data_IF_078405794243
#
_entry.id   IF_078405794243
#
_cell.length_a   1.000
_cell.length_b   1.000
_cell.length_c   1.000
_cell.angle_alpha   90.00
_cell.angle_beta   90.00
_cell.angle_gamma   90.00
#
_symmetry.space_group_name_H-M   'P 1'
#
loop_
_entity.id
_entity.type
_entity.pdbx_description
1 polymer ?
#
# COMPACT_ATOMS: atom_id res chain seq x y z
N UNK A 1 -18.99 -63.73 9.13
CA UNK A 1 -18.17 -63.04 10.13
C UNK A 1 -17.53 -61.75 9.71
N UNK A 2 -17.63 -60.46 9.35
CA UNK A 2 -16.60 -59.53 10.20
C UNK A 2 -15.91 -59.29 8.01
N UNK A 3 -16.72 -58.05 7.57
CA UNK A 3 -16.37 -57.44 6.30
C UNK A 3 -15.79 -56.50 7.36
N UNK A 4 -14.21 -56.17 6.83
CA UNK A 4 -13.46 -54.69 6.72
C UNK A 4 -13.13 -53.67 6.10
N UNK A 5 -13.85 -52.84 5.99
CA UNK A 5 -13.92 -51.81 5.13
C UNK A 5 -12.45 -51.13 5.28
N UNK A 6 -11.34 -51.16 4.55
CA UNK A 6 -10.36 -50.63 4.23
C UNK A 6 -10.43 -49.04 3.79
N UNK A 7 -10.96 -47.66 4.06
CA UNK A 7 -10.96 -46.54 3.98
C UNK A 7 -9.07 -46.10 3.36
N UNK A 8 -9.00 -46.01 2.87
CA UNK A 8 -7.95 -44.83 2.65
C UNK A 8 -8.21 -43.46 2.06
N UNK A 9 -7.62 -42.42 2.81
CA UNK A 9 -8.10 -41.69 3.01
C UNK A 9 -6.63 -41.02 2.00
N UNK A 10 -6.47 -40.47 0.62
CA UNK A 10 -5.39 -40.14 -0.26
C UNK A 10 -5.01 -38.69 0.75
N UNK A 11 -4.42 -38.20 1.31
CA UNK A 11 -3.82 -37.17 1.79
C UNK A 11 -3.50 -36.33 0.83
N UNK A 12 -3.81 -35.34 0.19
CA UNK A 12 -3.11 -34.77 -1.11
C UNK A 12 -2.28 -34.11 -0.20
N UNK A 13 -1.11 -33.62 -0.13
CA UNK A 13 -0.02 -32.64 0.32
C UNK A 13 0.21 -31.71 -0.79
N UNK A 14 -0.50 -30.49 -0.87
CA UNK A 14 0.00 -29.24 -1.49
C UNK A 14 1.23 -28.99 -0.91
N UNK A 15 1.77 -28.71 -1.07
CA UNK A 15 3.41 -28.32 -1.23
C UNK A 15 3.25 -26.75 -1.43
N UNK A 16 3.06 -26.07 -0.27
CA UNK A 16 3.21 -24.48 -0.79
C UNK A 16 4.54 -24.36 -0.77
N UNK A 17 5.05 -24.41 -2.14
CA UNK A 17 6.69 -23.57 -2.35
C UNK A 17 6.13 -22.50 -2.14
N UNK A 18 6.46 -21.70 -1.76
CA UNK A 18 6.60 -20.07 -1.02
C UNK A 18 7.08 -19.03 -2.45
N UNK A 19 5.98 -19.20 -3.68
CA UNK A 19 6.35 -17.78 -4.46
C UNK A 19 6.42 -16.69 -3.63
N UNK A 20 7.88 -16.24 -3.24
CA UNK A 20 8.08 -15.11 -3.09
C UNK A 20 7.45 -14.19 -4.33
N UNK A 21 5.88 -13.47 -4.25
CA UNK A 21 5.30 -12.40 -4.82
C UNK A 21 5.65 -11.15 -3.67
N UNK A 22 6.68 -10.67 -3.65
CA UNK A 22 7.36 -9.81 -3.27
C UNK A 22 5.91 -8.89 -3.90
N UNK A 23 5.26 -8.23 -3.16
CA UNK A 23 4.35 -7.39 -3.76
C UNK A 23 4.88 -6.05 -4.27
N UNK A 24 4.87 -6.13 -5.26
CA UNK A 24 5.54 -4.80 -6.10
C UNK A 24 4.61 -3.36 -5.62
N UNK A 25 5.68 -2.44 -4.82
CA UNK A 25 4.74 -1.35 -4.04
C UNK A 25 4.00 -1.21 -5.27
N UNK A 26 2.45 -0.40 -5.24
CA UNK A 26 1.57 0.24 -6.13
C UNK A 26 1.69 1.31 -5.47
N UNK A 27 1.88 2.43 -6.73
CA UNK A 27 2.08 3.96 -6.92
C UNK A 27 0.90 4.66 -7.35
N UNK A 28 0.16 3.45 -7.94
CA UNK A 28 -1.43 4.32 -8.33
C UNK A 28 -2.11 4.96 -7.22
N UNK A 29 -2.25 6.42 -7.48
CA UNK A 29 -2.55 7.22 -6.94
C UNK A 29 -2.86 8.97 -7.25
N UNK A 30 -3.58 9.69 -6.48
CA UNK A 30 -3.36 10.82 -6.92
C UNK A 30 -2.15 11.27 -6.02
N UNK A 31 -1.41 12.62 -7.02
CA UNK A 31 0.20 12.69 -6.26
C UNK A 31 0.19 13.77 -6.43
N UNK A 32 0.60 14.59 -5.51
CA UNK A 32 0.94 16.07 -5.76
C UNK A 32 2.16 17.37 -4.20
N UNK A 33 2.36 18.00 -4.85
CA UNK A 33 3.42 18.91 -4.32
C UNK A 33 2.13 20.00 -3.43
N UNK A 34 2.09 20.07 -2.06
CA UNK A 34 1.10 20.81 -1.50
C UNK A 34 1.62 22.40 -1.13
N UNK A 35 3.01 22.29 -1.60
CA UNK A 35 2.80 23.99 -1.53
C UNK A 35 3.02 24.67 -2.95
N UNK A 36 2.36 23.47 -3.86
CA UNK A 36 2.30 23.93 -5.85
C UNK A 36 0.57 23.72 -6.25
N UNK A 37 -0.43 23.94 -5.03
CA UNK A 37 -1.41 23.78 -5.25
C UNK A 37 -2.26 24.07 -6.44
N UNK A 38 -3.35 23.36 -6.79
CA UNK A 38 -3.95 23.54 -8.05
C UNK A 38 -2.84 22.95 -9.77
N UNK A 39 -2.09 21.87 -9.03
CA UNK A 39 -1.34 21.43 -9.91
C UNK A 39 -1.42 19.62 -9.57
N UNK A 40 -0.99 18.65 -10.54
CA UNK A 40 -0.71 17.03 -9.55
C UNK A 40 -0.72 16.17 -10.71
N UNK A 41 -1.05 14.88 -10.28
CA UNK A 41 -0.07 14.33 -10.80
C UNK A 41 -1.41 12.81 -10.81
N UNK A 42 -2.07 12.61 -11.69
CA UNK A 42 -2.63 11.28 -11.27
C UNK A 42 -1.97 9.65 -12.33
N UNK A 43 -1.20 8.93 -11.55
CA UNK A 43 -0.77 8.00 -11.89
C UNK A 43 -1.68 6.43 -11.68
N UNK A 44 -1.48 5.64 -12.75
CA UNK A 44 -1.51 4.98 -12.68
C UNK A 44 -0.56 3.52 -12.91
N UNK A 45 -0.83 2.27 -12.33
CA UNK A 45 -0.14 1.31 -12.55
C UNK A 45 -0.23 -0.22 -12.66
N UNK A 46 0.17 -0.73 -13.35
CA UNK A 46 -0.07 -2.18 -14.32
C UNK A 46 1.23 -3.63 -14.38
N UNK A 47 1.71 -3.76 -12.83
CA UNK A 47 2.68 -4.31 -12.82
C UNK A 47 4.08 -3.54 -12.41
N UNK A 48 5.08 -3.64 -13.61
CA UNK A 48 6.20 -2.49 -13.51
C UNK A 48 6.01 -1.41 -14.46
N UNK A 49 4.74 -1.34 -15.38
CA UNK A 49 4.07 -0.26 -16.23
C UNK A 49 3.54 1.08 -15.68
N UNK A 50 3.93 2.21 -15.74
CA UNK A 50 3.42 3.56 -15.42
C UNK A 50 2.81 3.89 -16.27
N UNK A 51 1.75 4.66 -16.32
CA UNK A 51 1.29 5.45 -16.90
C UNK A 51 0.76 6.95 -15.95
N UNK A 52 1.20 8.25 -16.17
CA UNK A 52 0.87 9.36 -15.43
C UNK A 52 0.08 10.40 -16.44
N UNK A 53 -0.98 11.27 -15.54
CA UNK A 53 -0.77 12.30 -16.21
C UNK A 53 -0.64 13.62 -15.08
N UNK A 54 0.49 14.44 -15.47
CA UNK A 54 0.47 15.78 -15.01
C UNK A 54 -0.36 16.65 -15.65
N UNK A 55 -1.47 17.18 -14.68
CA UNK A 55 -2.03 18.47 -15.37
C UNK A 55 -1.49 19.77 -14.26
N UNK A 56 -1.07 20.89 -14.91
CA UNK A 56 -0.54 22.05 -14.58
C UNK A 56 -1.09 22.98 -15.00
N UNK A 57 -0.37 23.87 -15.39
CA UNK A 57 -0.58 25.79 -15.96
C UNK A 57 0.16 26.06 -17.24
N UNK A 58 -0.06 25.89 -18.23
CA UNK A 58 1.30 26.57 -19.41
C UNK A 58 1.83 27.99 -19.42
N UNK A 59 2.19 28.82 -20.10
CA UNK A 59 2.91 29.59 -20.34
C UNK A 59 1.78 30.72 -19.75
N UNK A 60 0.80 30.40 -20.37
CA UNK A 60 -0.75 31.62 -20.40
C UNK A 60 -1.13 31.20 -19.15
N UNK A 61 -1.11 30.73 -18.23
CA UNK A 61 -1.89 29.75 -16.77
C UNK A 61 -2.99 29.32 -17.08
N UNK A 62 -3.00 29.05 -18.32
CA UNK A 62 -3.99 28.15 -19.06
C UNK A 62 -3.89 26.65 -18.85
N UNK A 63 -4.96 25.79 -17.45
CA UNK A 63 -4.74 24.37 -17.52
C UNK A 63 -4.53 23.55 -19.33
N UNK A 64 -3.56 22.35 -18.65
CA UNK A 64 -2.89 21.85 -19.37
C UNK A 64 -2.19 20.51 -18.83
N UNK A 65 -2.14 19.76 -19.64
CA UNK A 65 -1.68 18.41 -18.89
C UNK A 65 -0.42 17.84 -20.36
N UNK A 66 0.52 16.77 -19.30
CA UNK A 66 1.62 16.42 -20.17
C UNK A 66 1.22 14.72 -19.45
N UNK A 67 2.04 13.60 -20.54
CA UNK A 67 1.79 12.27 -20.13
C UNK A 67 3.18 12.00 -20.27
N UNK A 68 3.38 11.09 -19.15
CA UNK A 68 4.35 10.24 -19.21
C UNK A 68 3.85 8.65 -19.16
N UNK A 69 4.44 7.62 -19.57
CA UNK A 69 4.48 6.18 -19.54
C UNK A 69 5.73 5.38 -19.62
N UNK A 70 5.89 4.33 -18.95
CA UNK A 70 7.14 3.67 -19.61
C UNK A 70 7.16 2.18 -18.24
N UNK A 71 8.20 1.73 -17.91
CA UNK A 71 8.73 1.14 -17.14
C UNK A 71 9.36 1.51 -15.77
N UNK A 72 8.63 1.00 -14.79
CA UNK A 72 9.68 1.52 -13.36
C UNK A 72 10.37 0.35 -13.34
N UNK A 73 11.81 0.74 -12.96
CA UNK A 73 12.67 0.10 -12.47
C UNK A 73 12.63 -0.45 -11.06
N UNK A 74 13.87 -1.38 -10.92
CA UNK A 74 13.58 -2.41 -9.24
C UNK A 74 14.16 -1.32 -8.76
N UNK A 75 14.30 0.05 -8.89
CA UNK A 75 14.66 0.94 -7.67
C UNK A 75 13.37 1.77 -7.30
N UNK A 76 12.41 1.69 -8.52
CA UNK A 76 11.34 2.34 -8.17
C UNK A 76 11.77 3.94 -9.35
N UNK A 77 12.33 3.90 -10.25
CA UNK A 77 12.70 4.91 -11.05
C UNK A 77 11.67 4.46 -12.39
N UNK A 78 11.35 5.93 -12.80
CA UNK A 78 10.67 5.77 -14.39
C UNK A 78 11.50 7.41 -15.34
N UNK A 79 12.71 6.51 -16.56
CA UNK A 79 12.69 7.35 -17.09
C UNK A 79 12.03 8.07 -18.21
N UNK A 80 11.50 8.84 -18.92
CA UNK A 80 11.04 8.63 -20.30
C UNK A 80 10.64 9.96 -20.57
N UNK A 81 10.24 10.17 -21.88
CA UNK A 81 9.82 11.60 -22.66
C UNK A 81 8.53 12.22 -22.53
N UNK A 82 8.39 12.98 -22.30
CA UNK A 82 6.94 14.08 -21.99
C UNK A 82 5.92 14.32 -23.15
N UNK A 83 5.09 14.11 -23.47
CA UNK A 83 4.08 13.76 -24.57
C UNK A 83 3.08 15.06 -24.04
N UNK A 84 2.54 15.51 -25.18
CA UNK A 84 1.78 16.61 -25.12
C UNK A 84 0.33 16.20 -26.45
N UNK A 85 -0.87 16.28 -26.01
CA UNK A 85 -1.86 15.71 -26.46
C UNK A 85 -2.93 17.06 -26.96
N UNK A 86 -2.97 17.03 -28.39
CA UNK A 86 -4.20 17.86 -29.13
C UNK A 86 -4.68 17.45 -29.88
N UNK A 87 -6.53 17.59 -29.58
CA UNK A 87 -7.33 17.04 -30.36
C UNK A 87 -8.55 17.80 -30.41
N UNK A 88 -9.85 17.19 -31.40
CA UNK A 88 -10.92 17.57 -31.09
C UNK A 88 -11.58 17.69 -29.77
N UNK A 89 -13.01 18.53 -29.61
CA UNK A 89 -13.72 17.76 -28.18
C UNK A 89 -14.54 16.79 -28.57
N UNK A 90 -14.78 16.09 -27.51
CA UNK A 90 -15.72 15.04 -27.19
C UNK A 90 -17.23 15.34 -28.01
N UNK A 91 -17.73 14.68 -29.14
CA UNK A 91 -19.09 14.85 -29.73
C UNK A 91 -19.30 14.35 -30.90
N UNK A 92 -20.44 14.75 -31.33
CA UNK A 92 -20.63 14.63 -33.05
C UNK A 92 -19.54 15.47 -33.76
N UNK A 93 -19.24 15.03 -34.74
CA UNK A 93 -17.55 15.49 -35.44
C UNK A 93 -16.62 15.07 -34.61
N UNK A 94 -16.04 14.55 -33.87
CA UNK A 94 -15.02 14.06 -33.30
C UNK A 94 -14.27 12.83 -34.51
N UNK A 95 -12.80 14.04 -34.77
CA UNK A 95 -11.82 13.26 -35.72
C UNK A 95 -10.61 12.33 -34.91
N UNK A 96 -10.72 11.31 -34.77
CA UNK A 96 -9.67 10.43 -34.47
C UNK A 96 -8.17 11.13 -35.35
N UNK A 97 -8.22 11.33 -36.81
CA UNK A 97 -7.56 11.75 -37.34
C UNK A 97 -6.62 13.53 -36.90
N UNK A 98 -7.43 13.99 -36.05
CA UNK A 98 -6.74 15.06 -35.27
C UNK A 98 -6.09 15.05 -34.28
N UNK A 99 -6.21 14.13 -33.99
CA UNK A 99 -5.88 13.89 -32.89
C UNK A 99 -3.79 13.80 -32.73
N UNK A 100 -3.25 14.91 -32.08
CA UNK A 100 -1.86 14.64 -31.96
C UNK A 100 -1.10 14.34 -30.84
N UNK A 101 -0.20 13.60 -30.72
CA UNK A 101 0.92 13.56 -29.62
C UNK A 101 2.42 13.79 -29.56
N UNK A 102 2.50 14.68 -29.26
CA UNK A 102 4.02 15.58 -29.40
C UNK A 102 4.73 15.43 -28.12
N UNK A 103 6.19 14.79 -28.80
CA UNK A 103 7.27 15.08 -27.58
C UNK A 103 7.70 16.22 -27.32
N UNK A 104 7.57 16.70 -26.10
CA UNK A 104 7.83 17.97 -25.59
C UNK A 104 8.49 17.58 -24.94
N UNK A 105 9.94 16.66 -24.29
CA UNK A 105 10.57 17.00 -23.41
C UNK A 105 10.86 15.46 -23.04
N UNK A 106 11.72 15.19 -21.41
CA UNK A 106 11.70 14.48 -21.04
C UNK A 106 11.46 14.58 -19.10
N UNK A 107 11.25 13.20 -18.13
CA UNK A 107 11.03 13.26 -17.11
C UNK A 107 11.91 12.39 -16.51
N UNK A 108 11.53 12.57 -15.50
CA UNK A 108 12.10 11.18 -14.03
C UNK A 108 11.18 11.12 -12.85
N UNK A 109 10.85 10.28 -12.90
CA UNK A 109 9.95 10.03 -11.82
C UNK A 109 10.25 8.90 -10.83
N UNK A 110 10.62 9.44 -9.20
CA UNK A 110 11.66 8.66 -8.70
C UNK A 110 10.58 8.22 -7.29
N UNK A 111 10.37 7.06 -6.98
CA UNK A 111 9.85 6.98 -5.15
C UNK A 111 10.92 6.73 -4.73
N UNK A 112 10.90 7.42 -3.16
CA UNK A 112 11.82 7.07 -2.54
C UNK A 112 11.23 6.18 -0.88
N UNK A 113 9.64 6.27 -0.74
CA UNK A 113 8.66 5.08 -0.40
C UNK A 113 7.51 5.18 -0.70
N UNK A 114 6.68 4.17 -0.49
CA UNK A 114 5.27 4.30 -0.80
C UNK A 114 4.55 5.37 -0.38
N UNK A 115 4.94 6.36 -0.31
CA UNK A 115 4.27 7.85 0.12
C UNK A 115 4.70 9.16 -0.16
N UNK A 116 6.31 8.94 -0.95
CA UNK A 116 7.21 9.94 -1.33
C UNK A 116 7.94 9.92 -2.46
N UNK A 117 7.89 10.76 -4.09
CA UNK A 117 8.42 10.74 -4.54
C UNK A 117 8.92 12.09 -5.06
N UNK A 118 9.36 12.33 -6.08
CA UNK A 118 9.83 13.29 -7.18
C UNK A 118 9.73 13.19 -7.87
N UNK A 119 9.67 14.24 -8.49
CA UNK A 119 9.30 14.25 -10.54
C UNK A 119 10.27 15.06 -11.10
N UNK A 120 11.27 14.92 -11.67
CA UNK A 120 12.41 15.94 -12.30
C UNK A 120 11.65 15.98 -13.82
N UNK A 121 11.37 17.08 -14.55
CA UNK A 121 11.26 17.29 -15.82
C UNK A 121 11.97 18.62 -16.50
N UNK A 122 12.12 18.23 -17.50
CA UNK A 122 12.32 19.40 -18.58
C UNK A 122 11.54 19.00 -20.31
N UNK A 123 11.22 20.08 -20.13
CA UNK A 123 10.22 19.95 -21.26
C UNK A 123 10.35 21.66 -22.24
N UNK A 124 10.04 21.50 -23.60
CA UNK A 124 9.63 22.72 -24.13
C UNK A 124 7.61 23.43 -24.27
N UNK A 125 7.59 24.87 -23.40
CA UNK A 125 6.39 25.54 -23.21
C UNK A 125 6.50 26.66 -23.95
N UNK A 126 6.58 26.38 -24.98
CA UNK A 126 6.77 27.42 -26.22
C UNK A 126 8.01 27.64 -26.80
N UNK A 127 8.42 28.44 -26.47
CA UNK A 127 9.83 29.28 -27.04
C UNK A 127 10.83 29.37 -26.06
N UNK A 128 10.25 28.54 -24.38
CA UNK A 128 11.39 28.64 -23.64
C UNK A 128 11.37 27.05 -23.15
N UNK A 129 12.71 26.68 -22.26
CA UNK A 129 12.64 25.22 -21.77
C UNK A 129 12.59 25.25 -20.88
N UNK A 130 11.46 24.74 -19.73
CA UNK A 130 11.11 25.15 -18.23
C UNK A 130 11.73 23.66 -18.11
N UNK A 131 12.32 23.79 -16.92
CA UNK A 131 12.82 22.60 -16.08
C UNK A 131 12.91 22.45 -14.49
N UNK A 132 12.97 21.54 -13.97
CA UNK A 132 12.61 21.40 -12.29
C UNK A 132 12.38 20.25 -11.30
N UNK A 133 12.49 20.20 -10.48
CA UNK A 133 11.45 19.00 -9.72
C UNK A 133 11.05 19.03 -8.70
N UNK A 134 9.85 18.54 -8.33
CA UNK A 134 8.29 18.50 -7.72
C UNK A 134 8.88 17.58 -7.07
N UNK A 135 8.69 17.91 -5.54
CA UNK A 135 8.89 16.54 -4.56
C UNK A 135 7.07 16.50 -4.54
N UNK A 136 6.91 15.20 -4.60
CA UNK A 136 5.48 14.65 -4.20
C UNK A 136 5.06 13.95 -3.32
N UNK A 137 3.51 13.78 -2.55
CA UNK A 137 2.86 13.22 -1.48
C UNK A 137 1.82 12.24 -2.26
N UNK A 138 1.02 11.56 -1.77
CA UNK A 138 -0.21 10.80 -2.10
C UNK A 138 -1.17 12.03 -1.66
N UNK A 139 -2.32 12.58 -2.43
CA UNK A 139 -3.42 13.33 -2.26
C UNK A 139 -4.25 12.48 -1.10
N UNK A 140 -4.79 13.12 0.14
CA UNK A 140 -6.20 12.81 0.46
C UNK A 140 -6.84 13.73 -0.09
N UNK A 141 -8.24 12.50 -0.46
CA UNK A 141 -9.53 13.54 -1.20
C UNK A 141 -10.03 14.50 0.33
N UNK A 142 -10.34 13.53 1.16
CA UNK A 142 -11.21 14.03 2.36
C UNK A 142 -9.96 14.87 3.33
N UNK A 143 -10.64 16.28 3.80
CA UNK A 143 -9.47 16.74 5.30
C UNK A 143 -10.31 16.03 6.51
N UNK A 144 -10.52 14.91 6.40
CA UNK A 144 -10.79 13.64 7.16
C UNK A 144 -10.27 12.27 7.14
N UNK A 145 -9.59 11.63 7.46
CA UNK A 145 -9.22 10.30 7.00
C UNK A 145 -9.75 9.41 6.87
N UNK A 146 -9.76 8.60 5.77
CA UNK A 146 -10.63 7.44 5.44
C UNK A 146 -11.00 6.60 6.71
N UNK A 147 -12.55 6.61 7.04
CA UNK A 147 -12.64 5.93 8.31
C UNK A 147 -12.20 4.06 7.82
N UNK A 148 -11.64 3.96 8.80
CA UNK A 148 -11.79 2.16 8.93
C UNK A 148 -11.85 1.54 9.70
N UNK A 149 -13.02 2.18 10.32
CA UNK A 149 -14.05 1.19 11.23
C UNK A 149 -14.62 0.36 10.12
N UNK A 150 -14.34 -1.37 10.53
CA UNK A 150 -14.69 -2.15 10.09
C UNK A 150 -14.22 -3.57 10.92
N UNK A 151 -14.41 -4.81 9.87
CA UNK A 151 -14.68 -6.51 10.66
C UNK A 151 -14.32 -7.07 9.38
N UNK A 152 -13.11 -7.84 9.71
CA UNK A 152 -12.59 -8.68 8.73
C UNK A 152 -12.38 -10.32 9.19
N UNK A 153 -12.75 -10.81 8.17
CA UNK A 153 -12.23 -12.68 8.11
C UNK A 153 -10.54 -12.11 7.71
N UNK A 154 -9.52 -12.79 8.42
CA UNK A 154 -8.45 -12.60 7.72
C UNK A 154 -7.46 -13.88 7.56
N UNK A 155 -6.82 -14.03 6.69
CA UNK A 155 -5.69 -14.86 7.32
C UNK A 155 -4.51 -14.08 7.12
N UNK A 156 -3.80 -14.34 8.49
CA UNK A 156 -1.92 -13.70 8.73
C UNK A 156 -1.06 -14.84 8.72
N UNK A 157 -0.11 -14.24 8.05
CA UNK A 157 1.01 -15.09 7.79
C UNK A 157 2.01 -14.13 8.69
N UNK A 158 2.49 -14.83 9.65
CA UNK A 158 3.66 -14.36 11.07
C UNK A 158 4.86 -14.95 10.85
N UNK A 159 5.77 -14.17 10.71
CA UNK A 159 7.52 -14.43 10.04
C UNK A 159 7.88 -13.79 11.97
N UNK A 160 8.71 -14.17 12.92
CA UNK A 160 9.44 -14.35 14.26
C UNK A 160 10.88 -14.35 13.84
N UNK A 161 11.91 -13.82 14.35
CA UNK A 161 12.86 -13.93 14.02
C UNK A 161 13.69 -13.50 15.41
N UNK A 162 14.66 -14.19 15.86
CA UNK A 162 15.38 -13.76 17.38
C UNK A 162 14.96 -14.23 18.58
N UNK A 163 13.60 -14.71 18.35
CA UNK A 163 13.19 -15.16 19.92
C UNK A 163 13.06 -15.91 20.06
N UNK A 164 14.24 -16.20 21.53
CA UNK A 164 14.79 -16.78 22.22
C UNK A 164 13.86 -17.98 23.08
N UNK A 165 12.45 -16.86 23.15
CA UNK A 165 10.99 -17.79 23.62
C UNK A 165 10.37 -18.75 22.87
N UNK A 166 10.41 -18.88 21.86
CA UNK A 166 10.00 -19.74 21.02
C UNK A 166 11.06 -20.95 20.15
N UNK A 167 10.40 -22.06 19.80
CA UNK A 167 11.16 -22.91 19.47
C UNK A 167 10.70 -23.46 18.11
N UNK A 168 11.03 -23.75 17.13
CA UNK A 168 12.38 -22.64 16.68
C UNK A 168 12.48 -21.74 16.93
N UNK A 169 13.67 -20.59 17.41
CA UNK A 169 13.71 -19.06 18.19
C UNK A 169 13.29 -18.19 16.42
N UNK A 170 13.01 -18.85 15.34
CA UNK A 170 12.55 -18.00 13.86
C UNK A 170 12.16 -18.90 13.56
N UNK A 171 11.06 -18.49 12.48
CA UNK A 171 9.79 -19.47 11.64
C UNK A 171 8.67 -18.61 11.48
N UNK A 172 8.03 -19.48 10.59
CA UNK A 172 7.01 -18.76 9.85
C UNK A 172 5.61 -19.42 10.04
N UNK A 173 4.76 -18.80 10.58
CA UNK A 173 3.20 -19.68 10.70
C UNK A 173 1.69 -18.76 10.07
N UNK A 174 1.22 -19.14 9.40
CA UNK A 174 0.24 -18.72 8.82
C UNK A 174 -1.12 -18.99 9.41
N UNK A 175 -2.28 -17.91 9.84
CA UNK A 175 -2.91 -18.00 10.88
C UNK A 175 -4.48 -17.56 10.31
N UNK A 176 -5.78 -18.79 10.44
CA UNK A 176 -7.15 -17.66 10.08
C UNK A 176 -7.56 -16.67 11.53
N UNK A 177 -8.49 -15.77 11.20
CA UNK A 177 -8.73 -15.22 12.61
C UNK A 177 -9.71 -14.00 12.23
N UNK A 178 -9.94 -12.73 13.35
CA UNK A 178 -11.00 -11.87 12.70
C UNK A 178 -9.93 -10.81 12.91
N UNK A 179 -10.02 -9.42 12.30
CA UNK A 179 -9.44 -8.10 12.73
C UNK A 179 -10.44 -7.22 12.67
N UNK A 180 -10.61 -6.40 14.13
CA UNK A 180 -11.52 -5.60 13.78
C UNK A 180 -10.51 -4.23 14.12
N UNK A 181 -11.01 -2.70 13.36
CA UNK A 181 -10.30 -1.97 13.40
C UNK A 181 -11.68 -0.56 13.67
N UNK A 182 -11.30 -0.04 14.76
CA UNK A 182 -12.38 1.44 15.29
C UNK A 182 -12.07 2.50 15.53
N UNK A 183 -12.35 2.99 14.81
CA UNK A 183 -11.91 4.98 14.85
C UNK A 183 -12.13 5.13 16.45
N UNK A 184 -11.21 6.10 16.77
CA UNK A 184 -10.71 6.52 18.32
C UNK A 184 -10.62 8.02 17.88
N UNK A 185 -10.52 9.18 19.15
CA UNK A 185 -10.57 10.69 19.04
C UNK A 185 -9.18 10.98 17.92
N UNK A 186 -9.35 11.84 17.93
CA UNK A 186 -7.67 12.75 17.17
C UNK A 186 -6.53 11.47 15.91
N UNK A 187 -7.45 10.52 15.49
CA UNK A 187 -6.62 10.05 14.24
C UNK A 187 -6.02 8.36 14.54
N UNK A 188 -6.37 8.10 15.87
CA UNK A 188 -6.10 6.99 16.80
C UNK A 188 -7.20 5.92 16.47
N UNK A 189 -6.63 4.62 16.42
CA UNK A 189 -7.36 3.66 16.27
C UNK A 189 -7.00 2.43 17.36
N UNK A 190 -8.57 1.65 17.54
CA UNK A 190 -8.07 0.18 17.99
C UNK A 190 -8.21 -0.96 17.12
N UNK A 191 -7.29 -1.66 17.16
CA UNK A 191 -6.61 -2.69 16.23
C UNK A 191 -7.11 -4.34 16.94
N UNK A 192 -7.96 -5.01 17.10
CA UNK A 192 -7.88 -6.14 17.55
C UNK A 192 -8.26 -7.26 16.80
N UNK A 193 -7.25 -8.29 16.63
CA UNK A 193 -7.06 -8.84 16.05
C UNK A 193 -7.21 -10.16 16.75
N UNK A 194 -7.95 -11.73 16.46
CA UNK A 194 -8.44 -12.57 17.47
C UNK A 194 -8.18 -13.93 16.55
N UNK A 195 -7.68 -15.02 17.29
CA UNK A 195 -7.08 -16.08 16.71
C UNK A 195 -7.82 -17.31 17.33
N UNK A 196 -9.04 -17.52 17.32
CA UNK A 196 -10.01 -18.97 18.06
C UNK A 196 -9.32 -18.60 19.74
N UNK A 197 -9.32 -20.20 20.12
CA UNK A 197 -8.91 -20.63 21.88
C UNK A 197 -7.46 -20.97 21.65
N UNK A 198 -6.64 -20.23 20.62
CA UNK A 198 -5.16 -21.31 20.60
C UNK A 198 -4.37 -20.15 21.25
N UNK A 199 -3.90 -21.17 22.41
CA UNK A 199 -2.25 -19.98 23.37
C UNK A 199 -0.95 -19.89 22.78
N UNK A 200 -1.43 -20.35 21.37
CA UNK A 200 0.27 -20.31 21.12
C UNK A 200 0.85 -18.83 20.18
N UNK A 201 -0.40 -18.13 20.27
CA UNK A 201 -0.31 -16.76 19.06
C UNK A 201 -1.39 -16.07 19.96
N UNK A 202 -1.02 -14.82 21.22
CA UNK A 202 -2.53 -14.80 21.26
C UNK A 202 -3.03 -14.01 20.58
N UNK A 203 -4.41 -13.29 21.02
CA UNK A 203 -5.26 -11.66 20.39
C UNK A 203 -4.22 -10.79 20.23
N UNK A 204 -3.39 -10.07 19.47
CA UNK A 204 -3.40 -8.87 19.52
C UNK A 204 -4.03 -7.80 19.93
N UNK A 205 -4.15 -6.60 20.76
CA UNK A 205 -4.76 -5.89 20.77
C UNK A 205 -4.20 -4.26 21.13
N UNK A 206 -4.53 -3.51 20.00
CA UNK A 206 -3.32 -1.59 20.49
C UNK A 206 -4.71 -0.73 20.32
N UNK A 207 -5.05 -0.37 21.80
CA UNK A 207 -6.03 0.21 21.91
C UNK A 207 -5.69 2.16 21.10
N UNK A 208 -4.53 2.45 21.16
CA UNK A 208 -4.20 3.70 20.48
C UNK A 208 -3.02 3.29 19.79
N UNK A 209 -3.54 3.22 18.55
CA UNK A 209 -2.70 2.86 17.49
C UNK A 209 -2.86 4.33 16.29
N UNK A 210 -1.73 5.25 16.34
CA UNK A 210 -1.66 6.59 15.84
C UNK A 210 -1.56 5.74 13.77
N UNK A 211 -2.96 6.55 13.42
CA UNK A 211 -2.39 5.95 12.03
C UNK A 211 -2.55 7.35 11.10
N UNK A 212 -1.24 7.87 10.17
CA UNK A 212 -1.22 8.77 9.93
C UNK A 212 -1.49 8.29 7.58
N UNK A 213 -3.13 8.75 7.26
CA UNK A 213 -3.30 8.57 5.86
C UNK A 213 -2.14 9.21 4.30
N UNK A 214 -1.58 8.59 4.15
CA UNK A 214 -1.43 9.24 3.15
C UNK A 214 -1.84 8.52 1.53
N UNK A 215 -2.96 9.43 0.77
CA UNK A 215 -3.89 8.26 -0.30
C UNK A 215 -4.60 7.21 0.37
N UNK A 216 -4.61 5.70 -0.11
CA UNK A 216 -5.24 5.26 0.02
C UNK A 216 -4.27 4.55 1.15
N UNK A 217 -2.99 4.98 1.45
CA UNK A 217 -2.36 4.12 2.80
C UNK A 217 -2.13 4.52 3.87
N UNK A 218 -2.22 3.55 5.14
CA UNK A 218 -2.02 4.21 6.02
C UNK A 218 -1.07 3.88 6.72
N UNK A 219 -0.08 4.37 7.56
CA UNK A 219 1.44 4.45 7.85
C UNK A 219 1.20 4.51 9.76
N UNK A 220 1.67 4.07 11.05
CA UNK A 220 1.41 3.86 12.07
C UNK A 220 2.31 3.63 12.83
N UNK A 221 2.17 3.94 14.21
CA UNK A 221 2.53 2.88 15.33
C UNK A 221 1.77 3.08 16.49
N UNK A 222 2.05 2.07 17.78
CA UNK A 222 0.98 2.21 19.11
C UNK A 222 1.82 1.17 19.85
N UNK A 223 1.22 0.94 20.81
CA UNK A 223 1.30 -0.51 21.65
C UNK A 223 0.22 -0.88 22.11
N UNK A 224 0.51 -2.76 21.90
CA UNK A 224 -0.37 -3.76 22.08
C UNK A 224 -0.27 -4.58 23.61
N UNK A 225 -1.10 -4.86 24.08
CA UNK A 225 -1.10 -5.96 25.07
C UNK A 225 -1.61 -7.04 24.04
N UNK A 226 -0.86 -8.24 24.50
CA UNK A 226 -0.85 -9.74 24.24
C UNK A 226 -2.32 -9.97 24.90
N UNK A 227 -3.77 -10.07 24.45
CA UNK A 227 -5.12 -10.43 24.78
C UNK A 227 -4.56 -11.83 25.97
N UNK A 228 -3.50 -12.96 25.75
CA UNK A 228 -4.00 -13.91 26.60
C UNK A 228 -2.51 -13.30 28.03
N UNK A 229 -1.11 -13.05 27.43
CA UNK A 229 -0.44 -13.13 28.67
C UNK A 229 -0.09 -11.87 28.92
N UNK A 230 -1.17 -11.07 28.81
CA UNK A 230 -0.84 -9.56 29.08
C UNK A 230 0.65 -8.47 28.65
N UNK A 231 0.84 -9.31 28.02
CA UNK A 231 2.56 -8.65 27.90
C UNK A 231 2.12 -7.28 26.96
N UNK A 232 2.76 -6.14 27.27
CA UNK A 232 2.36 -5.62 26.43
C UNK A 232 3.86 -5.06 25.24
N UNK A 233 3.86 -4.49 24.33
CA UNK A 233 4.81 -4.41 22.95
C UNK A 233 4.41 -2.85 22.45
N UNK A 234 5.60 -2.66 21.67
CA UNK A 234 5.44 -2.02 20.31
C UNK A 234 4.53 -2.66 18.71
N UNK A 235 4.00 -2.24 18.00
CA UNK A 235 3.36 -2.24 16.75
C UNK A 235 3.63 -0.71 16.40
N UNK A 236 4.02 -0.97 15.31
CA UNK A 236 4.46 0.16 13.99
C UNK A 236 3.81 -0.81 12.79
N UNK A 237 3.03 -0.24 12.00
CA UNK A 237 2.12 -0.68 11.39
C UNK A 237 2.63 -0.37 10.04
N UNK A 238 3.54 -0.92 9.08
CA UNK A 238 4.00 -0.59 7.86
C UNK A 238 3.25 -0.07 6.45
N UNK A 239 2.10 -0.70 6.18
CA UNK A 239 1.50 0.12 5.41
C UNK A 239 0.04 -1.04 5.98
N UNK A 240 -1.16 -0.04 5.73
CA UNK A 240 -2.40 -0.67 5.68
C UNK A 240 -2.89 -0.09 4.96
N UNK A 241 -4.44 -0.44 4.41
CA UNK A 241 -4.93 0.14 3.10
C UNK A 241 -6.08 -1.34 2.84
N UNK A 242 -7.53 -0.45 2.55
CA UNK A 242 -8.56 -1.50 2.49
C UNK A 242 -8.84 -0.97 1.08
N UNK A 243 -9.42 -1.83 0.10
CA UNK A 243 -9.31 -1.92 -1.01
C UNK A 243 -10.48 -2.94 -1.59
N UNK A 244 -11.59 -2.15 -1.83
CA UNK A 244 -12.97 -2.60 -2.25
C UNK A 244 -13.47 -3.78 -1.29
N UNK A 245 -13.74 -2.95 0.34
CA UNK A 245 -13.96 -4.22 1.40
C UNK A 245 -12.76 -5.15 1.19
N UNK A 246 -11.16 -5.41 0.81
CA UNK A 246 -10.22 -6.33 1.43
C UNK A 246 -9.64 -5.11 2.17
N UNK A 247 -9.21 -5.80 3.37
CA UNK A 247 -8.08 -5.53 4.35
C UNK A 247 -6.92 -5.96 3.84
N UNK A 248 -5.99 -5.07 3.84
CA UNK A 248 -4.12 -5.84 3.76
C UNK A 248 -3.59 -4.53 4.84
N UNK A 249 -3.22 -5.93 5.45
CA UNK A 249 -2.04 -4.81 6.47
C UNK A 249 -0.78 -5.78 6.65
N UNK A 250 0.40 -4.67 6.79
CA UNK A 250 1.79 -4.75 6.97
C UNK A 250 2.06 -4.40 8.09
N UNK A 251 2.32 -5.09 9.37
CA UNK A 251 3.02 -4.78 10.48
C UNK A 251 4.44 -5.43 11.09
N UNK A 252 4.67 -4.22 12.15
CA UNK A 252 6.10 -5.06 12.67
C UNK A 252 5.77 -5.13 14.32
N UNK A 253 5.70 -5.87 15.26
CA UNK A 253 5.96 -5.71 16.70
C UNK A 253 6.89 -6.45 17.37
N UNK A 254 7.18 -5.82 18.20
CA UNK A 254 8.12 -5.77 19.60
C UNK A 254 7.59 -6.43 21.03
N UNK A 255 7.80 -8.05 21.05
CA UNK A 255 7.30 -8.02 22.36
C UNK A 255 8.21 -7.29 23.40
N UNK A 256 7.69 -6.53 24.73
CA UNK A 256 8.69 -5.97 25.45
C UNK A 256 9.73 -6.75 26.84
N UNK A 257 9.13 -8.37 26.61
CA UNK A 257 10.01 -9.17 27.65
C UNK A 257 11.27 -9.10 27.11
N UNK A 258 11.90 -9.76 28.33
CA UNK A 258 13.78 -9.64 28.10
C UNK A 258 14.24 -10.35 26.52
N UNK A 259 13.47 -10.48 25.54
CA UNK A 259 13.84 -10.61 24.08
C UNK A 259 13.95 -9.60 23.68
N UNK A 260 14.55 -8.79 23.80
CA UNK A 260 14.77 -7.06 23.43
C UNK A 260 15.42 -7.33 21.85
N UNK A 261 15.57 -8.58 21.19
CA UNK A 261 15.90 -8.92 19.33
C UNK A 261 14.35 -9.83 18.95
N UNK A 262 13.43 -10.18 19.99
CA UNK A 262 12.65 -10.88 18.72
C UNK A 262 12.06 -9.61 18.26
N UNK A 263 11.75 -9.75 16.99
CA UNK A 263 10.89 -9.13 15.62
C UNK A 263 9.91 -10.37 15.16
N UNK A 264 8.54 -9.67 15.32
CA UNK A 264 7.60 -10.20 14.53
C UNK A 264 6.99 -9.61 13.45
N UNK A 265 7.16 -9.67 12.30
CA UNK A 265 6.38 -9.11 11.21
C UNK A 265 5.01 -9.74 10.87
N UNK A 266 4.27 -9.08 10.39
CA UNK A 266 3.01 -9.52 10.54
C UNK A 266 2.40 -9.20 8.63
N UNK A 267 2.03 -10.36 7.93
CA UNK A 267 1.12 -9.60 6.89
C UNK A 267 -0.09 -10.47 7.37
N UNK A 268 -1.33 -9.97 6.91
CA UNK A 268 -2.67 -9.88 7.73
C UNK A 268 -3.27 -9.33 5.76
N UNK A 269 -4.38 -10.03 5.29
CA UNK A 269 -5.18 -10.12 4.17
C UNK A 269 -7.01 -10.65 4.84
N UNK A 270 -8.10 -10.28 4.22
CA UNK A 270 -8.96 -10.24 4.91
C UNK A 270 -10.18 -9.37 4.34
N UNK A 271 -11.22 -10.08 4.15
CA UNK A 271 -12.56 -9.93 3.54
C UNK A 271 -13.24 -9.58 4.60
N UNK A 272 -14.77 -9.04 4.27
CA UNK A 272 -15.37 -7.97 5.55
C UNK A 272 -16.19 -8.68 6.21
N UNK A 273 -16.79 -8.93 7.38
CA UNK A 273 -17.56 -10.00 8.47
C UNK A 273 -18.79 -9.14 7.98
N UNK A 274 -19.95 -9.64 7.00
CA UNK A 274 -21.50 -9.50 7.25
C UNK A 274 -21.47 -9.58 8.62
#
# INVERSE_FOLDING_TARGET
MKKKFLRTVCALSISLGGVYAHAASNYQDVWWDPLQSGQGFNIGQQGDRIALAWYHYDANGKASFLQLSGTLDDKGVLLGSLYRSSGDEPGDGYDPEHVQTVNVGTAKLSFSSENSAAFEYSYNNGSDIKTGTIPLERFNFDKKDLSLDGSWKIVAANKWSGCPSYSPPSGTKSKVGTVTLKALDDGKYTLDERYGDSPLYGSLIANELELKQAGSIFTGKGTYADSETKEEGEIIVKRLQVTEDVLSVEYVHHPKKEDASCTVTTLLTGVPIE
#
